data_IF_415894205656
#
_entry.id   IF_415894205656
#
_cell.length_a   1.000
_cell.length_b   1.000
_cell.length_c   1.000
_cell.angle_alpha   90.00
_cell.angle_beta   90.00
_cell.angle_gamma   90.00
#
_symmetry.space_group_name_H-M   'P 1'
#
loop_
_entity.id
_entity.type
_entity.pdbx_description
1 polymer ?
#
# COMPACT_ATOMS: atom_id res chain seq x y z
N UNK A 1 2.69 -9.08 -11.87
CA UNK A 1 2.61 -9.61 -12.70
C UNK A 1 3.41 -9.70 -13.44
N UNK A 2 4.17 -10.77 -13.89
CA UNK A 2 5.12 -10.95 -15.27
C UNK A 2 3.90 -11.40 -16.48
N UNK A 3 4.85 -10.77 -17.47
CA UNK A 3 3.98 -10.98 -18.88
C UNK A 3 4.01 -12.18 -18.77
N UNK A 4 3.33 -13.21 -19.42
CA UNK A 4 2.78 -14.78 -19.83
C UNK A 4 3.10 -14.62 -21.48
N UNK A 5 2.59 -13.81 -21.98
CA UNK A 5 3.68 -13.88 -23.93
C UNK A 5 3.82 -12.63 -23.69
N UNK A 6 5.00 -12.07 -24.91
CA UNK A 6 5.26 -10.92 -26.05
C UNK A 6 5.19 -11.19 -26.76
N UNK A 7 4.54 -10.80 -27.67
CA UNK A 7 4.48 -10.72 -29.14
C UNK A 7 4.71 -9.53 -29.61
N UNK A 8 6.28 -9.50 -30.95
CA UNK A 8 6.05 -8.02 -31.69
C UNK A 8 6.24 -8.51 -32.90
N UNK A 9 5.06 -7.29 -33.34
CA UNK A 9 4.84 -7.35 -34.84
C UNK A 9 4.83 -5.74 -35.49
N UNK A 10 5.00 -5.59 -36.85
CA UNK A 10 4.91 -4.50 -37.00
C UNK A 10 3.17 -4.04 -37.07
N UNK A 11 3.12 -2.77 -37.33
CA UNK A 11 1.82 -2.65 -37.03
C UNK A 11 1.15 -2.18 -38.62
N UNK A 12 0.20 -1.60 -38.59
CA UNK A 12 -0.81 -1.30 -40.13
C UNK A 12 0.83 -0.94 -40.81
N UNK A 13 0.09 -1.37 -42.28
CA UNK A 13 1.45 -1.12 -43.00
C UNK A 13 0.70 0.64 -43.88
N UNK A 14 -0.59 0.47 -43.43
CA UNK A 14 -1.27 1.96 -44.08
C UNK A 14 -1.81 3.04 -43.41
N UNK A 15 -1.58 2.35 -42.20
CA UNK A 15 -2.16 3.46 -41.04
C UNK A 15 -1.13 3.97 -39.97
N UNK A 16 -0.13 3.09 -39.81
CA UNK A 16 0.71 2.92 -38.75
C UNK A 16 2.29 3.46 -39.29
N UNK A 17 2.68 4.38 -40.31
CA UNK A 17 3.26 4.75 -40.98
C UNK A 17 3.81 6.15 -40.57
N UNK A 18 4.69 6.84 -39.88
CA UNK A 18 5.63 8.06 -39.63
C UNK A 18 5.48 8.62 -40.98
N UNK A 19 4.98 10.09 -41.21
CA UNK A 19 5.34 10.53 -42.34
C UNK A 19 7.14 10.72 -42.20
N UNK A 20 7.94 11.48 -43.27
CA UNK A 20 9.52 11.68 -42.88
C UNK A 20 9.40 13.02 -42.18
N UNK A 21 10.25 13.28 -41.92
CA UNK A 21 10.74 14.36 -40.58
C UNK A 21 10.80 15.54 -41.67
N UNK A 22 11.17 16.89 -41.26
CA UNK A 22 11.71 17.44 -42.33
C UNK A 22 12.90 18.06 -42.27
N UNK A 23 13.92 17.32 -41.09
CA UNK A 23 15.19 17.23 -41.00
C UNK A 23 15.60 16.20 -42.19
N UNK A 24 14.89 14.84 -42.16
CA UNK A 24 15.33 13.97 -43.06
C UNK A 24 14.86 14.08 -44.26
N UNK A 25 13.68 14.89 -44.69
CA UNK A 25 13.63 15.85 -46.37
C UNK A 25 14.19 16.66 -46.50
N UNK A 26 14.84 17.61 -45.71
CA UNK A 26 16.33 18.17 -46.03
C UNK A 26 17.09 17.64 -46.34
N UNK A 27 18.03 17.03 -45.66
CA UNK A 27 18.83 15.83 -45.44
C UNK A 27 19.03 15.22 -46.88
N UNK A 28 17.70 14.83 -47.44
CA UNK A 28 17.73 14.27 -48.71
C UNK A 28 17.67 14.68 -50.09
N UNK A 29 17.17 16.22 -49.54
CA UNK A 29 17.18 17.18 -50.79
C UNK A 29 19.05 17.50 -50.85
N UNK A 30 19.22 17.89 -49.64
CA UNK A 30 20.91 18.03 -49.96
C UNK A 30 21.78 17.40 -50.56
N UNK A 31 21.28 16.11 -50.97
CA UNK A 31 22.02 14.94 -50.98
C UNK A 31 21.82 14.26 -52.62
N UNK A 32 20.81 15.39 -53.14
CA UNK A 32 20.34 15.44 -54.63
C UNK A 32 19.81 14.10 -55.10
N UNK A 33 18.99 13.71 -54.10
CA UNK A 33 18.03 12.74 -54.21
C UNK A 33 16.62 13.24 -54.17
N UNK A 34 15.90 12.76 -55.54
CA UNK A 34 14.41 12.80 -55.39
C UNK A 34 13.65 11.55 -55.04
N UNK A 35 14.64 10.98 -53.78
CA UNK A 35 13.79 9.28 -53.30
C UNK A 35 12.99 10.06 -52.83
N UNK A 36 11.36 9.85 -52.70
CA UNK A 36 10.53 9.81 -51.70
C UNK A 36 11.02 9.13 -50.12
N UNK A 37 11.53 9.49 -49.09
CA UNK A 37 11.91 9.89 -47.87
C UNK A 37 10.85 8.59 -47.74
N UNK A 38 10.96 7.60 -47.75
CA UNK A 38 10.11 6.69 -47.22
C UNK A 38 9.61 6.47 -45.39
N UNK A 39 8.18 6.73 -44.76
CA UNK A 39 7.92 6.80 -43.79
C UNK A 39 8.61 5.54 -43.15
N UNK A 40 8.55 6.02 -41.91
CA UNK A 40 9.00 4.91 -40.53
C UNK A 40 7.63 4.12 -40.33
N UNK A 41 8.54 3.00 -40.45
CA UNK A 41 7.01 2.25 -39.94
C UNK A 41 7.08 2.05 -37.96
N UNK A 42 5.68 1.90 -38.14
CA UNK A 42 5.60 1.61 -36.37
C UNK A 42 5.50 0.22 -36.40
N UNK A 43 6.43 0.18 -35.21
CA UNK A 43 5.81 -1.73 -34.53
C UNK A 43 5.39 -1.59 -33.63
N UNK A 44 4.25 -2.47 -33.15
CA UNK A 44 3.61 -3.26 -31.48
C UNK A 44 4.23 -4.49 -31.01
N UNK A 45 4.26 -4.00 -29.80
CA UNK A 45 4.09 -4.99 -28.92
C UNK A 45 2.85 -5.60 -28.30
N UNK A 46 2.59 -6.53 -28.04
CA UNK A 46 1.82 -7.24 -27.11
C UNK A 46 1.77 -8.22 -26.06
N UNK A 47 1.52 -7.59 -24.53
CA UNK A 47 1.95 -7.94 -23.49
C UNK A 47 0.65 -8.65 -22.78
N UNK A 48 0.67 -10.23 -23.10
CA UNK A 48 -0.65 -10.69 -21.81
C UNK A 48 -0.16 -10.69 -20.29
N UNK A 49 -1.29 -10.20 -19.43
CA UNK A 49 -0.99 -10.78 -18.26
C UNK A 49 -2.32 -11.29 -17.63
N UNK A 50 -1.77 -11.96 -16.96
CA UNK A 50 -2.92 -13.21 -16.53
C UNK A 50 -3.32 -12.87 -14.88
N UNK A 51 -4.19 -13.17 -14.16
CA UNK A 51 -3.87 -12.82 -13.03
C UNK A 51 -5.59 -13.60 -12.56
N UNK A 52 -5.56 -14.04 -10.73
CA UNK A 52 -6.77 -14.15 -10.39
C UNK A 52 -7.01 -13.57 -9.44
N UNK A 53 -8.35 -13.10 -9.52
CA UNK A 53 -8.67 -12.47 -8.35
C UNK A 53 -9.46 -13.20 -7.41
N UNK A 54 -9.04 -13.69 -5.83
CA UNK A 54 -10.22 -14.55 -5.00
C UNK A 54 -11.06 -13.29 -3.87
N UNK A 55 -10.94 -12.23 -4.22
CA UNK A 55 -11.81 -11.31 -3.42
C UNK A 55 -13.35 -10.97 -3.87
N UNK A 56 -14.31 -10.74 -3.36
CA UNK A 56 -15.54 -10.38 -3.67
C UNK A 56 -15.78 -9.21 -4.71
N UNK A 57 -15.47 -8.32 -4.56
CA UNK A 57 -15.40 -6.90 -4.86
C UNK A 57 -14.20 -5.67 -4.43
N UNK A 58 -13.42 -5.76 -5.53
CA UNK A 58 -12.32 -5.04 -5.56
C UNK A 58 -11.98 -3.94 -6.58
N UNK A 59 -11.39 -2.85 -6.29
CA UNK A 59 -11.68 -1.53 -7.24
C UNK A 59 -10.07 -1.99 -7.58
N UNK A 60 -9.64 -2.37 -8.99
CA UNK A 60 -8.30 -2.20 -9.63
C UNK A 60 -7.88 -1.58 -10.67
N UNK A 61 -6.79 -0.98 -10.58
CA UNK A 61 -6.31 -0.06 -11.40
C UNK A 61 -4.69 -0.38 -11.78
N UNK A 62 -4.64 -0.95 -13.26
CA UNK A 62 -3.76 -1.86 -14.04
C UNK A 62 -2.51 -0.31 -13.94
N UNK A 63 -1.41 -0.60 -13.66
CA UNK A 63 -0.05 0.58 -13.26
C UNK A 63 0.81 -0.40 -13.99
N UNK A 64 1.95 0.09 -14.89
CA UNK A 64 2.82 0.35 -15.42
C UNK A 64 4.54 1.03 -14.93
N UNK A 65 4.70 0.56 -13.58
CA UNK A 65 5.26 1.82 -12.89
C UNK A 65 5.87 2.45 -13.06
N UNK A 66 7.07 2.61 -14.47
CA UNK A 66 7.88 3.13 -14.88
C UNK A 66 7.13 4.09 -16.11
N UNK A 67 6.26 3.92 -16.81
CA UNK A 67 5.60 4.19 -17.97
C UNK A 67 4.07 4.74 -17.65
N UNK A 68 3.78 4.43 -16.35
CA UNK A 68 2.05 5.02 -16.21
C UNK A 68 2.48 6.75 -15.82
N UNK A 69 3.08 7.25 -15.37
CA UNK A 69 3.50 8.76 -14.51
C UNK A 69 4.26 9.43 -15.92
N UNK A 70 4.72 8.84 -16.64
CA UNK A 70 5.75 9.52 -17.96
C UNK A 70 4.69 9.74 -19.48
N UNK A 71 3.24 10.75 -19.36
CA UNK A 71 2.81 10.82 -20.56
C UNK A 71 3.77 10.81 -21.93
N UNK A 72 4.03 12.85 -21.87
CA UNK A 72 4.78 12.99 -22.56
C UNK A 72 6.26 12.50 -22.98
N UNK A 73 7.00 12.54 -22.00
CA UNK A 73 7.98 12.23 -21.36
C UNK A 73 8.49 10.35 -21.70
N UNK A 74 7.46 9.80 -22.35
CA UNK A 74 7.70 8.86 -22.24
C UNK A 74 8.42 8.24 -23.48
N UNK A 75 9.22 7.24 -23.43
CA UNK A 75 10.27 6.52 -24.79
C UNK A 75 9.28 6.30 -25.56
N UNK A 76 8.10 5.53 -25.22
CA UNK A 76 7.37 4.83 -26.34
C UNK A 76 6.63 6.08 -26.91
N UNK A 77 5.72 5.28 -28.25
CA UNK A 77 4.83 6.43 -28.40
C UNK A 77 3.36 6.46 -28.53
N UNK A 78 3.10 4.97 -27.84
CA UNK A 78 1.86 5.17 -27.36
C UNK A 78 1.41 3.95 -25.97
N UNK A 79 0.80 3.83 -25.59
CA UNK A 79 0.90 2.56 -24.06
C UNK A 79 -0.71 2.72 -24.11
N UNK A 80 -1.07 1.76 -24.32
CA UNK A 80 -3.13 1.34 -24.11
C UNK A 80 -3.08 -0.15 -23.17
N UNK A 81 -3.53 -0.36 -22.43
CA UNK A 81 -4.14 -1.54 -21.93
C UNK A 81 -5.61 -1.46 -21.91
N UNK A 82 -5.93 -3.30 -22.18
CA UNK A 82 -7.17 -3.82 -22.30
C UNK A 82 -7.44 -5.00 -20.86
N UNK A 83 -8.28 -4.62 -20.07
CA UNK A 83 -9.23 -5.36 -19.50
C UNK A 83 -9.58 -6.36 -19.43
N UNK A 84 -9.68 -7.88 -20.06
CA UNK A 84 -10.96 -9.19 -20.19
C UNK A 84 -11.22 -9.82 -19.08
N UNK A 85 -12.61 -9.67 -19.01
CA UNK A 85 -12.66 -11.40 -18.38
C UNK A 85 -12.31 -12.55 -19.21
N UNK A 86 -12.53 -14.15 -17.86
CA UNK A 86 -12.42 -14.79 -18.66
C UNK A 86 -13.10 -15.60 -19.87
N UNK A 87 -14.31 -14.53 -20.46
CA UNK A 87 -15.35 -15.23 -21.36
C UNK A 87 -14.53 -13.99 -22.58
N UNK A 88 -13.46 -13.27 -22.58
CA UNK A 88 -12.64 -12.94 -23.54
C UNK A 88 -13.49 -11.21 -23.67
N UNK A 89 -14.46 -10.95 -22.92
CA UNK A 89 -15.24 -9.32 -22.76
C UNK A 89 -14.33 -8.72 -22.65
N UNK A 90 -14.03 -7.46 -23.37
CA UNK A 90 -13.55 -6.66 -22.57
C UNK A 90 -14.22 -5.75 -21.41
N UNK A 91 -13.91 -5.86 -20.29
CA UNK A 91 -14.43 -4.35 -18.98
C UNK A 91 -13.61 -3.23 -18.73
N UNK A 92 -12.27 -3.05 -19.42
CA UNK A 92 -12.33 -1.71 -18.85
C UNK A 92 -10.95 -1.69 -19.51
N UNK A 93 -10.70 -0.57 -20.13
CA UNK A 93 -9.63 0.39 -20.91
C UNK A 93 -8.73 1.21 -20.84
N UNK A 94 -7.63 1.34 -20.62
CA UNK A 94 -7.10 2.83 -19.76
C UNK A 94 -5.60 2.56 -20.82
N UNK A 95 -4.51 3.82 -19.97
CA UNK A 95 -3.24 3.53 -20.56
C UNK A 95 -2.59 4.43 -19.48
N UNK A 96 -1.78 5.47 -20.08
CA UNK A 96 -1.42 6.57 -18.77
C UNK A 96 -2.06 6.78 -17.78
N UNK A 97 -1.26 7.67 -16.94
CA UNK A 97 -2.26 7.96 -15.72
C UNK A 97 -3.90 8.84 -15.53
N UNK A 98 -3.48 9.34 -17.06
CA UNK A 98 -5.11 10.44 -17.03
C UNK A 98 -6.22 9.46 -17.26
N UNK A 99 -5.70 8.37 -18.13
CA UNK A 99 -6.42 7.15 -18.89
C UNK A 99 -7.14 6.25 -17.78
N UNK A 100 -6.44 5.60 -16.96
CA UNK A 100 -6.04 5.20 -15.34
C UNK A 100 -7.32 4.86 -14.79
N UNK A 101 -8.88 4.60 -14.99
CA UNK A 101 -9.62 4.72 -14.23
C UNK A 101 -10.00 3.02 -13.56
N UNK A 102 -10.48 2.87 -11.70
CA UNK A 102 -10.68 2.33 -11.05
C UNK A 102 -12.03 1.34 -11.66
N UNK A 103 -11.36 0.18 -12.17
CA UNK A 103 -12.20 -1.15 -12.54
C UNK A 103 -12.70 -2.02 -11.20
N UNK A 104 -13.89 -2.06 -10.98
CA UNK A 104 -14.63 -3.11 -10.27
C UNK A 104 -14.73 -4.38 -10.42
N UNK A 105 -13.62 -5.34 -9.87
CA UNK A 105 -13.91 -6.56 -10.15
C UNK A 105 -14.48 -7.07 -9.25
N UNK A 106 -14.65 -8.66 -9.40
CA UNK A 106 -15.64 -9.51 -8.36
C UNK A 106 -13.80 -10.38 -8.74
N UNK A 107 -14.73 -12.08 -8.24
CA UNK A 107 -14.00 -13.25 -7.87
C UNK A 107 -14.03 -13.47 -9.37
N UNK A 108 -12.36 -13.87 -9.75
CA UNK A 108 -12.93 -14.43 -10.97
C UNK A 108 -10.70 -14.54 -11.74
N UNK A 109 -10.84 -14.74 -13.04
CA UNK A 109 -9.84 -15.20 -13.54
C UNK A 109 -9.80 -14.12 -14.55
N UNK A 110 -8.42 -13.28 -14.77
CA UNK A 110 -8.54 -11.79 -15.74
C UNK A 110 -7.44 -11.61 -16.20
N UNK A 111 -7.61 -11.50 -17.76
CA UNK A 111 -6.23 -10.97 -18.52
C UNK A 111 -6.37 -10.26 -19.15
N UNK A 112 -5.15 -8.78 -18.92
CA UNK A 112 -4.53 -7.47 -19.53
C UNK A 112 -3.89 -7.67 -20.56
N UNK A 113 -3.97 -7.17 -21.66
CA UNK A 113 -3.43 -6.96 -22.77
C UNK A 113 -2.91 -5.19 -22.98
N UNK A 114 -1.79 -5.52 -23.11
CA UNK A 114 -1.13 -3.89 -22.78
C UNK A 114 -0.66 -4.16 -24.13
N UNK A 115 -0.68 -2.79 -25.16
CA UNK A 115 0.15 -2.36 -26.30
C UNK A 115 0.92 -1.78 -26.30
N UNK A 116 2.20 -2.20 -26.68
CA UNK A 116 3.22 -0.65 -26.59
C UNK A 116 3.66 -0.78 -28.53
N UNK A 117 3.74 0.65 -28.59
CA UNK A 117 4.33 1.28 -29.74
C UNK A 117 5.75 1.82 -30.04
N UNK A 118 5.87 1.90 -30.95
CA UNK A 118 7.37 2.43 -30.87
C UNK A 118 8.21 2.07 -32.22
N UNK A 119 8.84 3.14 -33.17
CA UNK A 119 9.41 2.41 -34.68
C UNK A 119 10.83 1.86 -34.73
N UNK A 120 10.76 1.78 -33.35
CA UNK A 120 12.72 1.04 -33.05
C UNK A 120 12.15 -0.08 -32.21
N UNK A 121 12.31 -1.46 -33.38
CA UNK A 121 12.42 -2.99 -32.31
C UNK A 121 12.84 -3.11 -31.40
N UNK A 122 14.29 -2.67 -30.97
CA UNK A 122 14.99 -2.72 -30.34
C UNK A 122 14.62 -1.96 -29.17
N UNK A 123 14.41 -1.42 -28.94
CA UNK A 123 13.53 -0.66 -27.79
C UNK A 123 12.38 -1.78 -27.13
N UNK A 124 11.57 -1.75 -28.06
CA UNK A 124 10.20 -3.13 -27.65
C UNK A 124 10.87 -4.18 -26.88
N UNK A 125 12.38 -4.51 -27.52
CA UNK A 125 12.45 -6.08 -27.06
C UNK A 125 13.25 -5.88 -26.19
N UNK A 126 13.75 -4.81 -25.07
CA UNK A 126 14.02 -4.58 -24.21
C UNK A 126 12.98 -4.36 -22.73
N UNK A 127 12.06 -4.29 -23.41
CA UNK A 127 10.36 -4.08 -22.36
C UNK A 127 9.46 -5.52 -22.60
N UNK A 128 9.61 -6.91 -22.80
CA UNK A 128 9.46 -8.38 -23.17
C UNK A 128 9.00 -8.44 -21.89
N UNK A 129 9.81 -8.31 -20.63
CA UNK A 129 9.68 -8.61 -19.23
C UNK A 129 9.69 -7.79 -18.28
N UNK A 130 8.63 -6.67 -19.20
CA UNK A 130 8.13 -5.23 -17.87
C UNK A 130 7.40 -5.83 -16.89
N UNK A 131 6.91 -5.52 -15.61
CA UNK A 131 6.04 -6.26 -14.49
C UNK A 131 5.19 -5.30 -14.89
N UNK A 132 3.83 -5.94 -14.78
CA UNK A 132 2.13 -4.73 -14.15
C UNK A 132 2.30 -5.16 -13.11
N UNK A 133 1.86 -3.99 -12.30
CA UNK A 133 1.35 -3.84 -10.98
C UNK A 133 -0.10 -3.59 -10.79
N UNK A 134 -1.18 -4.09 -9.94
CA UNK A 134 -2.63 -3.92 -9.64
C UNK A 134 -2.63 -2.97 -8.48
N UNK A 135 -2.79 -1.71 -8.71
CA UNK A 135 -3.03 -0.76 -7.45
C UNK A 135 -4.75 -1.16 -6.89
N UNK A 136 -4.91 -1.79 -5.52
CA UNK A 136 -6.07 -1.76 -5.01
C UNK A 136 -6.13 -1.31 -3.84
N UNK A 137 -7.13 -0.13 -3.49
CA UNK A 137 -7.50 0.30 -2.85
C UNK A 137 -7.64 -0.83 -1.48
N UNK A 138 -7.11 -0.72 -0.07
CA UNK A 138 -7.65 -1.69 0.66
C UNK A 138 -8.92 -1.22 1.49
N UNK A 139 -10.66 -2.00 1.32
CA UNK A 139 -11.89 -1.59 2.11
C UNK A 139 -10.86 -0.88 3.53
N UNK A 140 -10.23 -1.32 4.30
CA UNK A 140 -10.03 -0.91 5.62
C UNK A 140 -8.71 -0.55 5.91
N UNK A 141 -8.22 0.60 6.13
CA UNK A 141 -6.64 1.14 6.19
C UNK A 141 -6.53 0.24 7.28
N UNK A 142 -5.23 -0.17 6.85
CA UNK A 142 -4.29 -1.14 7.93
C UNK A 142 -3.51 0.08 8.48
N UNK A 143 -3.95 -0.41 10.28
CA UNK A 143 -3.23 0.81 11.45
C UNK A 143 -1.45 0.55 11.27
N UNK A 144 -0.84 1.13 11.26
CA UNK A 144 0.35 1.36 11.85
C UNK A 144 0.54 1.82 12.90
N UNK A 145 0.49 1.02 13.92
CA UNK A 145 0.97 2.53 15.47
C UNK A 145 2.71 2.78 15.45
N UNK A 146 2.23 4.18 15.71
CA UNK A 146 3.67 4.77 16.01
C UNK A 146 4.35 4.80 17.53
N UNK A 147 5.56 4.62 17.36
CA UNK A 147 6.03 4.69 19.25
C UNK A 147 7.23 5.63 19.17
N UNK A 148 7.34 6.30 20.32
CA UNK A 148 8.36 7.21 20.32
C UNK A 148 9.74 6.23 21.09
N UNK A 149 9.58 5.15 20.65
CA UNK A 149 10.89 3.87 21.34
C UNK A 149 11.02 2.44 20.78
N UNK A 150 12.30 2.47 20.72
CA UNK A 150 12.49 0.94 19.55
C UNK A 150 12.17 -0.05 19.86
N UNK A 151 12.40 -0.28 21.35
CA UNK A 151 12.04 -1.80 22.21
C UNK A 151 10.86 -1.63 21.81
N UNK A 152 9.55 -0.79 22.30
CA UNK A 152 8.33 -0.81 21.57
C UNK A 152 7.69 -1.24 20.70
N UNK A 153 8.38 -0.73 19.61
CA UNK A 153 7.98 -0.87 18.44
C UNK A 153 8.81 -2.62 17.84
N UNK A 154 10.08 -2.74 18.32
CA UNK A 154 9.96 -4.36 18.07
C UNK A 154 9.43 -5.05 18.65
N UNK A 155 9.29 -4.77 19.92
CA UNK A 155 7.95 -6.13 20.16
C UNK A 155 6.77 -6.05 20.18
N UNK A 156 6.00 -5.25 19.21
CA UNK A 156 4.68 -4.66 18.55
C UNK A 156 3.92 -5.04 19.69
N UNK A 157 4.17 -4.11 20.90
CA UNK A 157 3.50 -3.88 22.21
C UNK A 157 3.67 -4.70 23.06
N UNK A 158 4.31 -6.15 22.96
CA UNK A 158 4.75 -6.74 23.93
C UNK A 158 4.86 -6.48 25.40
N UNK A 159 3.78 -5.89 26.15
CA UNK A 159 4.34 -5.19 28.00
C UNK A 159 3.48 -4.15 28.14
N UNK A 160 1.95 -4.56 26.40
CA UNK A 160 1.01 -2.67 27.12
C UNK A 160 1.41 -1.28 26.68
N UNK A 161 2.74 -0.93 25.93
CA UNK A 161 3.11 0.03 25.48
C UNK A 161 2.16 0.65 24.56
N UNK A 162 1.89 2.46 25.21
CA UNK A 162 0.13 3.07 24.35
C UNK A 162 1.62 3.44 23.10
N UNK A 163 0.84 3.60 21.95
CA UNK A 163 1.11 4.45 20.34
C UNK A 163 1.37 5.98 21.28
N UNK A 164 2.14 6.52 20.04
CA UNK A 164 2.54 7.94 20.48
C UNK A 164 1.39 8.73 20.48
N UNK A 165 0.78 9.68 21.58
CA UNK A 165 0.01 10.84 21.87
C UNK A 165 0.29 11.80 20.60
N UNK A 166 -0.83 12.49 19.75
CA UNK A 166 -0.61 13.85 19.29
C UNK A 166 0.20 15.06 20.43
N UNK A 167 1.23 15.46 20.10
CA UNK A 167 1.90 16.54 21.01
C UNK A 167 2.66 17.68 20.26
N UNK A 168 2.91 18.83 20.94
CA UNK A 168 3.47 19.62 20.15
C UNK A 168 4.85 19.53 20.41
N UNK A 169 5.78 19.67 19.41
CA UNK A 169 6.93 19.86 18.42
C UNK A 169 7.69 21.96 18.93
N UNK A 170 8.56 21.70 19.54
CA UNK A 170 9.36 23.24 19.52
C UNK A 170 10.48 23.34 18.49
N UNK A 171 10.56 24.31 17.80
CA UNK A 171 11.39 24.69 16.90
C UNK A 171 12.93 24.18 17.29
N UNK A 172 13.64 23.24 16.47
CA UNK A 172 14.60 22.99 17.50
C UNK A 172 14.90 21.48 17.82
N UNK A 173 13.75 21.59 18.61
CA UNK A 173 13.73 19.96 19.55
C UNK A 173 13.51 18.88 17.90
N UNK A 174 13.94 17.63 18.65
CA UNK A 174 13.58 16.52 17.79
C UNK A 174 12.71 15.35 18.45
N UNK A 175 12.07 14.58 17.94
CA UNK A 175 11.77 13.44 18.10
C UNK A 175 11.45 11.93 17.68
N UNK A 176 12.50 11.58 17.78
CA UNK A 176 12.41 9.86 17.41
C UNK A 176 11.38 9.44 17.69
N UNK A 177 10.34 8.79 16.12
CA UNK A 177 9.38 7.81 15.37
C UNK A 177 9.60 6.47 15.27
N UNK A 178 9.20 5.60 15.26
CA UNK A 178 9.83 4.20 15.36
C UNK A 178 7.95 3.62 14.60
N UNK A 179 7.76 3.41 13.61
CA UNK A 179 6.75 2.84 13.10
C UNK A 179 6.75 1.50 12.94
N UNK A 180 5.70 0.56 13.86
CA UNK A 180 5.70 -1.17 13.89
C UNK A 180 4.85 -1.49 12.39
N UNK A 181 5.68 -2.15 11.65
CA UNK A 181 5.21 -2.52 10.67
C UNK A 181 3.81 -3.58 11.06
N UNK A 182 2.33 -3.93 10.49
CA UNK A 182 1.29 -4.34 10.47
C UNK A 182 1.31 -5.57 11.26
N UNK A 183 0.88 -6.18 11.84
CA UNK A 183 1.04 -7.69 12.08
C UNK A 183 0.01 -8.05 11.24
N UNK A 184 0.65 -9.94 11.45
CA UNK A 184 -0.48 -10.54 10.86
C UNK A 184 -1.56 -11.34 11.06
N UNK A 185 -1.18 -10.81 12.79
CA UNK A 185 -2.26 -11.67 13.92
C UNK A 185 -2.68 -10.85 14.72
N UNK A 186 -4.07 -10.38 14.58
CA UNK A 186 -5.06 -9.40 15.60
C UNK A 186 -5.87 -8.98 14.89
N UNK A 187 -7.18 -7.95 15.13
CA UNK A 187 -7.69 -6.59 14.98
C UNK A 187 -7.15 -5.67 13.81
N UNK A 188 -6.39 -5.45 12.97
CA UNK A 188 -5.18 -4.87 12.69
C UNK A 188 -4.45 -5.78 11.45
N UNK A 189 -4.78 -6.83 11.10
CA UNK A 189 -4.30 -8.15 9.75
C UNK A 189 -4.28 -7.40 8.50
N UNK A 190 -3.18 -7.88 8.30
CA UNK A 190 -3.03 -7.74 6.84
C UNK A 190 -3.80 -8.58 6.14
N UNK A 191 -4.63 -8.58 5.17
CA UNK A 191 -5.84 -9.48 4.46
C UNK A 191 -5.00 -10.94 3.83
N UNK A 192 -5.31 -11.85 4.08
CA UNK A 192 -5.46 -13.37 3.78
C UNK A 192 -4.29 -13.53 2.55
N UNK A 193 -5.40 -12.14 1.24
CA UNK A 193 -4.82 -12.49 0.10
C UNK A 193 -3.78 -11.88 -0.45
N UNK A 194 -2.96 -11.21 0.63
CA UNK A 194 -1.60 -10.49 0.78
C UNK A 194 -0.42 -11.49 0.22
N UNK A 195 0.03 -11.82 -1.16
CA UNK A 195 0.83 -12.63 -1.11
C UNK A 195 2.57 -12.00 -0.99
N UNK A 196 3.20 -12.92 -0.83
CA UNK A 196 4.55 -12.71 -0.73
C UNK A 196 5.42 -11.95 -2.12
N UNK A 197 5.94 -10.76 -2.06
CA UNK A 197 6.16 -10.34 -3.10
C UNK A 197 5.16 -9.36 -3.71
N UNK A 198 3.83 -8.71 -3.08
CA UNK A 198 3.30 -7.73 -2.72
C UNK A 198 3.70 -6.21 -1.96
N UNK A 199 3.00 -5.19 -2.32
CA UNK A 199 4.08 -3.70 -1.71
C UNK A 199 2.72 -3.05 -1.52
N UNK A 200 2.41 -3.18 0.29
CA UNK A 200 1.80 -2.14 0.83
C UNK A 200 2.26 -0.67 1.10
N UNK A 201 1.47 0.02 0.11
CA UNK A 201 1.74 1.41 0.32
C UNK A 201 0.93 2.34 0.72
N UNK A 202 1.27 3.25 1.64
CA UNK A 202 0.46 3.86 2.78
C UNK A 202 1.66 5.46 2.92
N UNK A 203 0.87 6.13 3.57
CA UNK A 203 1.31 7.94 4.09
C UNK A 203 1.28 7.70 5.55
N UNK A 204 2.57 8.18 6.30
CA UNK A 204 2.49 8.52 7.76
C UNK A 204 2.49 10.34 7.84
N UNK A 205 1.09 10.66 8.27
CA UNK A 205 0.94 11.72 8.62
C UNK A 205 1.32 12.30 9.91
N UNK A 206 2.46 13.51 10.04
CA UNK A 206 2.99 14.08 11.22
C UNK A 206 2.28 15.39 11.35
N UNK A 207 1.90 15.94 10.93
CA UNK A 207 0.93 17.42 11.56
C UNK A 207 -0.61 16.97 11.26
N UNK A 208 -1.04 17.21 12.35
CA UNK A 208 -2.88 17.34 12.49
C UNK A 208 -3.11 18.61 11.78
N UNK A 209 -2.43 19.40 11.62
CA UNK A 209 -2.67 20.96 10.98
C UNK A 209 -2.78 21.29 10.07
N UNK A 210 -1.94 20.32 9.11
CA UNK A 210 -1.29 20.27 7.80
C UNK A 210 -1.00 19.41 7.10
N UNK A 211 -2.09 18.43 7.07
CA UNK A 211 -1.61 16.93 6.61
C UNK A 211 -1.35 16.48 5.11
N UNK A 212 -1.22 17.74 4.80
CA UNK A 212 -0.84 18.00 3.01
C UNK A 212 0.82 17.64 2.73
N UNK A 213 1.22 18.78 3.63
CA UNK A 213 2.66 19.01 4.02
C UNK A 213 3.78 18.20 4.54
N UNK A 214 3.26 17.28 5.48
CA UNK A 214 3.69 16.81 6.38
C UNK A 214 3.52 15.09 6.10
N UNK A 215 3.30 14.75 5.40
CA UNK A 215 3.13 13.47 4.97
C UNK A 215 4.49 12.74 4.49
N UNK A 216 4.86 11.43 5.46
CA UNK A 216 6.02 10.72 4.61
C UNK A 216 5.35 8.88 4.00
N UNK A 217 5.77 8.75 2.80
CA UNK A 217 5.15 7.78 2.19
C UNK A 217 6.05 6.54 3.14
N UNK A 218 5.27 5.99 3.82
CA UNK A 218 5.40 4.18 3.88
C UNK A 218 5.15 3.22 2.64
N UNK A 219 6.33 2.73 2.74
CA UNK A 219 6.31 1.17 1.68
C UNK A 219 6.37 -0.03 2.94
N UNK A 220 5.92 -1.08 2.77
CA UNK A 220 5.77 -2.63 3.37
C UNK A 220 5.68 -3.39 2.50
N UNK A 221 7.06 -4.36 2.60
CA UNK A 221 6.76 -5.64 1.94
C UNK A 221 6.44 -6.61 2.91
N UNK A 222 5.42 -7.05 2.54
CA UNK A 222 4.79 -8.63 3.33
C UNK A 222 6.02 -9.75 3.05
N UNK A 223 6.19 -10.08 4.40
CA UNK A 223 7.26 -11.31 4.33
C UNK A 223 6.73 -12.59 3.64
N UNK A 224 7.77 -13.27 3.34
CA UNK A 224 7.53 -14.83 2.45
C UNK A 224 6.69 -15.71 3.61
N UNK A 225 5.88 -15.85 3.22
CA UNK A 225 5.19 -17.04 4.07
C UNK A 225 6.12 -17.97 4.38
N UNK A 226 6.04 -19.04 5.59
CA UNK A 226 6.76 -19.64 5.95
C UNK A 226 6.48 -21.36 5.08
N UNK A 227 7.10 -21.26 3.94
CA UNK A 227 6.25 -22.80 3.47
C UNK A 227 6.60 -23.94 4.36
N UNK A 228 5.43 -24.48 4.46
CA UNK A 228 5.43 -25.59 5.34
C UNK A 228 6.20 -26.43 4.27
N UNK A 229 7.28 -26.84 4.53
CA UNK A 229 8.15 -27.81 3.89
C UNK A 229 6.96 -28.90 3.59
N UNK A 230 6.87 -29.42 2.02
CA UNK A 230 6.17 -30.56 1.83
C UNK A 230 6.87 -31.76 2.43
N UNK A 231 6.33 -32.85 3.79
CA UNK A 231 7.20 -34.07 4.10
C UNK A 231 7.17 -34.79 2.31
N UNK A 232 8.46 -34.80 2.27
CA UNK A 232 8.49 -35.96 1.44
C UNK A 232 7.94 -37.41 1.95
N UNK A 233 7.59 -38.28 0.81
CA UNK A 233 6.88 -39.44 0.70
C UNK A 233 8.31 -40.14 1.22
N UNK A 234 8.65 -41.48 1.80
CA UNK A 234 9.71 -42.27 1.84
C UNK A 234 8.86 -43.92 1.66
N UNK A 235 9.26 -44.41 0.42
CA UNK A 235 8.32 -45.63 0.74
C UNK A 235 8.72 -46.52 1.59
N UNK A 236 8.31 -47.72 1.43
CA UNK A 236 8.84 -48.66 2.61
C UNK A 236 10.36 -49.92 2.06
N UNK A 237 10.70 -49.87 3.55
CA UNK A 237 10.93 -51.42 3.41
C UNK A 237 10.70 -52.16 5.01
N UNK A 238 10.86 -53.31 4.73
CA UNK A 238 9.93 -54.25 5.74
C UNK A 238 10.78 -55.49 6.49
N UNK A 239 10.72 -55.11 7.83
CA UNK A 239 10.47 -56.46 8.62
C UNK A 239 10.56 -56.62 9.99
N UNK A 240 9.87 -57.80 10.41
CA UNK A 240 8.82 -58.08 11.47
C UNK A 240 9.49 -57.55 13.00
N UNK A 241 8.94 -57.13 13.81
CA UNK A 241 7.89 -57.64 15.16
C UNK A 241 9.19 -58.55 16.02
N UNK A 242 8.54 -58.67 17.59
CA UNK A 242 7.65 -58.06 18.21
C UNK A 242 8.07 -57.89 19.60
N UNK A 243 7.30 -56.84 20.75
CA UNK A 243 6.34 -56.99 21.97
C UNK A 243 7.49 -57.12 23.35
N UNK A 244 7.18 -55.61 24.19
CA UNK A 244 6.24 -56.11 25.56
C UNK A 244 6.29 -54.53 26.01
N UNK A 245 5.58 -54.04 26.54
CA UNK A 245 5.08 -53.19 27.38
C UNK A 245 3.51 -52.52 27.42
N UNK A 246 2.46 -52.89 28.69
CA UNK A 246 1.58 -52.68 28.61
C UNK A 246 1.58 -50.83 29.25
N UNK A 247 0.29 -50.60 29.54
CA UNK A 247 0.10 -49.24 29.98
C UNK A 247 -0.59 -48.92 31.66
N UNK A 248 -0.51 -47.86 31.83
CA UNK A 248 -1.44 -47.47 33.08
C UNK A 248 -2.49 -46.75 33.40
N UNK A 249 -3.84 -47.62 32.78
CA UNK A 249 -4.81 -46.85 33.61
C UNK A 249 -5.22 -46.03 35.22
N UNK A 250 -6.24 -45.74 34.27
CA UNK A 250 -6.79 -44.61 35.84
C UNK A 250 -7.21 -43.13 36.26
N UNK A 251 -8.34 -42.73 35.70
CA UNK A 251 -10.03 -43.06 35.67
C UNK A 251 -10.64 -43.30 36.86
N UNK A 252 -11.40 -41.88 36.78
CA UNK A 252 -12.79 -41.26 37.67
C UNK A 252 -13.76 -39.98 37.19
N UNK A 253 -14.77 -40.79 36.57
CA UNK A 253 -15.37 -39.44 36.41
C UNK A 253 -16.28 -39.04 38.38
N UNK A 254 -16.77 -37.90 37.48
CA UNK A 254 -17.72 -37.26 38.48
C UNK A 254 -18.23 -35.86 38.28
N UNK A 255 -19.52 -36.15 37.75
CA UNK A 255 -20.54 -35.02 37.61
C UNK A 255 -21.02 -34.26 39.08
N UNK A 256 -21.33 -32.83 38.76
CA UNK A 256 -22.43 -32.06 39.45
C UNK A 256 -22.36 -30.67 39.75
N UNK A 257 -23.45 -29.68 39.53
CA UNK A 257 -24.07 -28.91 40.19
C UNK A 257 -23.79 -27.65 41.26
N UNK A 258 -24.33 -26.87 39.79
CA UNK A 258 -25.37 -25.66 40.17
C UNK A 258 -24.71 -24.66 41.68
N UNK A 259 -25.01 -23.30 41.20
CA UNK A 259 -25.69 -22.25 42.32
C UNK A 259 -24.67 -21.30 42.95
N UNK A 260 -24.08 -20.29 42.50
CA UNK A 260 -24.63 -19.18 42.97
C UNK A 260 -24.78 -18.22 41.75
N UNK A 261 -25.88 -17.67 42.10
CA UNK A 261 -26.31 -15.88 41.44
C UNK A 261 -26.64 -15.02 42.65
N UNK A 262 -26.54 -14.31 42.90
CA UNK A 262 -26.79 -12.93 43.62
C UNK A 262 -25.15 -12.09 44.34
N UNK A 263 -25.07 -11.35 43.61
CA UNK A 263 -24.06 -10.37 43.87
C UNK A 263 -23.50 -9.15 42.93
N UNK A 264 -24.68 -9.29 41.80
CA UNK A 264 -23.92 -8.41 40.54
C UNK A 264 -24.24 -6.95 40.76
N UNK A 265 -25.21 -6.49 41.33
CA UNK A 265 -25.73 -5.17 41.45
C UNK A 265 -25.17 -3.66 42.33
N UNK A 266 -24.52 -4.27 43.01
CA UNK A 266 -23.95 -3.42 43.91
C UNK A 266 -22.44 -2.73 43.25
N UNK A 267 -21.86 -3.34 42.28
CA UNK A 267 -20.64 -2.92 41.52
C UNK A 267 -20.53 -2.04 40.11
N UNK A 268 -21.74 -2.07 39.52
CA UNK A 268 -21.92 -1.25 38.76
C UNK A 268 -22.46 0.16 38.46
N UNK A 269 -22.20 0.80 39.73
CA UNK A 269 -23.30 1.93 40.55
C UNK A 269 -22.20 2.83 40.89
N UNK A 270 -20.98 2.11 41.49
CA UNK A 270 -19.91 2.45 41.95
C UNK A 270 -18.57 2.72 40.55
N UNK A 271 -18.92 2.23 39.68
CA UNK A 271 -17.89 2.10 38.62
C UNK A 271 -18.33 3.57 37.90
N UNK A 272 -19.76 3.69 37.49
CA UNK A 272 -19.79 4.97 37.14
C UNK A 272 -19.72 6.43 37.71
N UNK A 273 -19.90 6.12 38.76
CA UNK A 273 -19.63 7.51 39.34
C UNK A 273 -17.82 7.78 39.25
N UNK A 274 -17.13 7.04 39.42
CA UNK A 274 -15.89 6.96 39.76
C UNK A 274 -15.33 7.45 37.95
N UNK A 275 -16.28 6.64 37.04
CA UNK A 275 -15.63 7.73 35.67
C UNK A 275 -16.35 8.87 35.30
N UNK A 276 -17.73 9.31 35.98
CA UNK A 276 -18.12 10.48 36.48
C UNK A 276 -16.94 11.34 36.74
N UNK A 277 -16.29 11.11 37.90
CA UNK A 277 -15.46 12.23 38.51
C UNK A 277 -14.17 12.09 38.09
N UNK A 278 -13.78 10.86 36.88
CA UNK A 278 -12.32 11.11 36.22
C UNK A 278 -12.50 12.27 35.36
N UNK A 279 -13.66 11.79 34.55
CA UNK A 279 -14.26 12.76 33.48
C UNK A 279 -13.97 14.36 33.59
N UNK A 280 -14.70 14.21 34.75
CA UNK A 280 -14.90 15.97 35.92
C UNK A 280 -13.65 16.63 36.00
N UNK A 281 -12.20 15.70 36.47
CA UNK A 281 -11.01 15.98 36.72
C UNK A 281 -10.42 16.56 35.59
N UNK A 282 -10.41 15.60 34.27
CA UNK A 282 -9.80 15.70 33.41
C UNK A 282 -10.40 17.19 32.46
N UNK A 283 -11.51 17.32 32.77
CA UNK A 283 -11.84 18.75 31.95
C UNK A 283 -11.62 20.30 33.01
N UNK A 284 -11.14 20.11 34.26
CA UNK A 284 -10.79 20.83 35.48
C UNK A 284 -9.31 20.93 34.49
N UNK A 285 -8.73 19.87 34.54
CA UNK A 285 -7.26 20.39 34.21
C UNK A 285 -6.60 20.50 32.73
N UNK A 286 -7.63 20.63 31.71
CA UNK A 286 -7.42 20.98 30.52
C UNK A 286 -8.42 22.50 30.02
N UNK A 287 -8.94 23.19 31.67
CA UNK A 287 -9.54 24.65 31.65
C UNK A 287 -8.27 25.04 32.45
N UNK A 288 -7.77 24.73 33.34
CA UNK A 288 -6.63 25.04 34.44
C UNK A 288 -4.98 25.14 33.02
N UNK A 289 -4.95 24.26 32.00
CA UNK A 289 -3.81 24.41 31.10
C UNK A 289 -4.38 25.67 30.06
N UNK A 290 -5.71 25.63 29.50
CA UNK A 290 -6.07 26.56 28.74
C UNK A 290 -6.19 28.17 29.57
N UNK A 291 -5.76 28.24 30.83
CA UNK A 291 -5.76 29.15 31.20
C UNK A 291 -4.38 30.02 31.51
N UNK A 292 -3.48 28.94 31.52
CA UNK A 292 -1.99 29.25 32.11
C UNK A 292 -1.61 29.93 30.34
N UNK A 293 -2.41 28.95 29.48
CA UNK A 293 -1.51 29.73 28.17
C UNK A 293 -2.41 30.61 28.11
N UNK A 294 -3.03 31.46 28.22
CA UNK A 294 -4.07 32.50 27.99
C UNK A 294 -2.87 33.65 28.80
N UNK A 295 -2.54 33.42 30.08
CA UNK A 295 -1.68 34.29 30.95
C UNK A 295 -0.41 34.29 30.44
N UNK A 296 0.27 33.20 29.69
CA UNK A 296 1.71 33.39 28.80
C UNK A 296 1.63 34.14 27.40
N UNK A 297 0.53 33.91 27.28
CA UNK A 297 -0.12 35.13 25.53
C UNK A 297 0.23 36.30 26.02
N UNK A 298 -0.62 36.86 26.74
CA UNK A 298 -0.82 38.10 27.87
C UNK A 298 0.31 38.91 27.70
N UNK A 299 1.52 37.93 28.59
CA UNK A 299 2.59 38.30 29.16
C UNK A 299 3.68 38.44 27.77
N UNK A 300 3.61 37.73 26.76
CA UNK A 300 4.18 37.94 25.76
C UNK A 300 3.55 39.24 24.87
N UNK A 301 2.55 39.47 24.82
CA UNK A 301 2.08 40.47 24.32
C UNK A 301 2.23 41.62 24.74
N UNK A 302 2.56 41.78 26.27
CA UNK A 302 2.75 42.85 26.91
C UNK A 302 4.00 42.91 26.67
N UNK A 303 5.13 42.25 26.58
CA UNK A 303 6.39 42.49 26.41
C UNK A 303 6.48 43.24 25.14
N UNK A 304 6.29 42.83 24.55
CA UNK A 304 5.81 43.15 22.54
C UNK A 304 5.86 44.66 22.77
N UNK A 305 4.25 45.28 23.56
CA UNK A 305 4.13 46.45 23.40
C UNK A 305 5.20 47.31 24.37
N UNK A 306 5.68 46.54 25.19
CA UNK A 306 6.86 47.51 25.99
C UNK A 306 8.58 47.71 25.13
N UNK A 307 8.32 46.58 24.29
CA UNK A 307 9.50 46.66 23.25
C UNK A 307 9.25 47.61 22.12
N UNK A 308 8.00 47.80 21.61
CA UNK A 308 7.36 48.41 20.67
C UNK A 308 7.70 50.01 21.34
N UNK A 309 7.43 50.43 22.60
CA UNK A 309 7.41 51.72 22.91
C UNK A 309 8.77 52.39 23.38
N UNK A 310 9.33 51.42 23.42
CA UNK A 310 10.94 52.10 23.78
C UNK A 310 11.88 52.36 22.25
N UNK A 311 11.11 51.56 20.99
CA UNK A 311 11.91 52.02 19.62
C UNK A 311 11.37 53.14 19.18
N UNK A 312 10.29 53.68 19.79
CA UNK A 312 9.74 55.10 19.27
C UNK A 312 10.26 56.33 19.87
N UNK A 313 11.48 55.90 20.24
CA UNK A 313 12.20 57.07 21.48
C UNK A 313 13.40 57.47 21.29
N UNK A 314 14.17 56.54 19.81
CA UNK A 314 15.06 57.22 19.04
C UNK A 314 15.15 57.86 17.50
#
# INVERSE_FOLDING_TARGET
LRPASAVVAAASAELDVLPPSDAEMRAAAAAGGVASVEGTQVHEMRLKYAFELTEKETSVVPRLQSLHDQLYDSPLDSMLWRLQDANGATLQYGGAMHDARPAKLGKGSYVIDVLLRHPEVGLLSSLTDLPLLLHMPLPKPLGCPVYGARHTASSRAHGGAEPVSAGWLTKGAHKDLYVSPPSREGGVAVPEWVAPGDVLVGELRLDVTSPTVSALPLVFEPPSHPTKAKEKDEEEDDEAAPKDGAPLAGGAAAAGGEAVVETVTATEAEAKEAEAREAAAAVRDEEALSKKLLEGSLAHLGSLRAASASRSRY
#
